data_IF_928306928165
#
_entry.id   IF_928306928165
#
_cell.length_a   1.000
_cell.length_b   1.000
_cell.length_c   1.000
_cell.angle_alpha   90.00
_cell.angle_beta   90.00
_cell.angle_gamma   90.00
#
_symmetry.space_group_name_H-M   'P 1'
#
loop_
_entity.id
_entity.type
_entity.pdbx_description
1 polymer ?
#
# COMPACT_ATOMS: atom_id res chain seq x y z
N UNK A 1 -1.82 23.60 12.97
CA UNK A 1 -1.24 24.08 11.60
C UNK A 1 -2.52 24.45 10.83
N UNK A 2 -2.44 25.99 10.16
CA UNK A 2 -3.19 25.83 8.84
C UNK A 2 -3.42 25.29 7.66
N UNK A 3 -4.45 24.53 6.98
CA UNK A 3 -4.49 23.63 6.36
C UNK A 3 -3.82 24.41 4.95
N UNK A 4 -2.97 23.85 4.19
CA UNK A 4 -2.33 24.52 2.96
C UNK A 4 -3.68 24.92 1.99
N UNK A 5 -3.53 25.56 1.21
CA UNK A 5 -4.20 25.45 -0.22
C UNK A 5 -3.80 24.57 -1.02
N UNK A 6 -4.78 23.51 -1.65
CA UNK A 6 -5.01 22.48 -2.07
C UNK A 6 -4.02 22.90 -3.91
N UNK A 7 -3.89 23.83 -4.35
CA UNK A 7 -3.28 24.39 -5.10
C UNK A 7 -1.63 23.76 -5.12
N UNK A 8 -1.21 23.82 -3.74
CA UNK A 8 0.20 23.10 -3.38
C UNK A 8 0.07 21.76 -4.08
N UNK A 9 -0.75 21.45 -4.14
CA UNK A 9 -0.80 19.65 -4.67
C UNK A 9 -1.02 19.61 -5.93
N UNK A 10 -1.63 20.50 -6.72
CA UNK A 10 -1.59 20.49 -8.17
C UNK A 10 -1.45 20.86 -8.82
N UNK A 11 -1.28 20.47 -10.04
CA UNK A 11 -0.62 21.15 -11.36
C UNK A 11 -2.00 21.22 -12.68
N UNK A 12 -1.56 22.22 -13.22
CA UNK A 12 -2.67 21.93 -14.49
C UNK A 12 -2.74 21.13 -15.37
N UNK A 13 -1.75 20.17 -15.63
CA UNK A 13 -1.52 19.65 -16.87
C UNK A 13 -1.01 18.03 -16.33
N UNK A 14 -1.39 17.04 -16.26
CA UNK A 14 -0.67 15.43 -15.76
C UNK A 14 0.28 14.64 -17.38
N UNK A 15 1.57 14.79 -16.98
CA UNK A 15 2.19 14.35 -17.85
C UNK A 15 3.03 12.79 -17.60
N UNK A 16 1.97 11.93 -18.07
CA UNK A 16 2.02 10.52 -18.07
C UNK A 16 3.00 10.08 -18.89
N UNK A 17 4.28 9.48 -18.03
CA UNK A 17 5.02 8.61 -18.77
C UNK A 17 5.53 8.07 -18.56
N UNK A 18 6.21 6.94 -19.36
CA UNK A 18 7.20 5.45 -19.34
C UNK A 18 8.57 5.47 -19.84
N UNK A 19 9.09 4.76 -19.51
CA UNK A 19 10.58 4.29 -19.87
C UNK A 19 10.78 2.77 -20.58
N UNK A 20 11.96 2.90 -21.90
CA UNK A 20 12.02 1.64 -22.04
C UNK A 20 13.77 1.99 -22.95
N UNK A 21 13.89 0.86 -22.03
CA UNK A 21 16.04 0.70 -22.33
C UNK A 21 15.54 -0.96 -22.50
N UNK A 22 16.31 -0.99 -23.75
CA UNK A 22 16.41 -2.47 -24.65
C UNK A 22 17.59 -2.87 -25.46
N UNK A 23 18.51 -3.71 -25.41
CA UNK A 23 19.74 -4.10 -25.64
C UNK A 23 20.42 -4.50 -24.68
N UNK A 24 21.52 -5.00 -25.40
CA UNK A 24 22.51 -5.40 -24.08
C UNK A 24 24.21 -4.80 -24.91
N UNK A 25 24.53 -4.99 -25.89
CA UNK A 25 26.13 -4.10 -26.49
C UNK A 25 25.54 -3.08 -27.07
N UNK A 26 24.39 -2.59 -27.85
CA UNK A 26 24.06 -1.41 -28.21
C UNK A 26 22.46 -0.92 -27.56
N UNK A 27 22.47 -0.65 -26.15
CA UNK A 27 21.18 -0.14 -25.78
C UNK A 27 20.48 1.38 -26.23
N UNK A 28 19.43 1.00 -26.79
CA UNK A 28 18.73 2.10 -27.02
C UNK A 28 17.64 2.25 -25.83
N UNK A 29 17.50 3.83 -25.84
CA UNK A 29 17.06 4.53 -24.04
C UNK A 29 15.78 5.51 -24.87
N UNK A 30 14.55 5.46 -24.82
CA UNK A 30 13.36 5.86 -24.82
C UNK A 30 12.30 6.25 -24.07
N UNK A 31 12.07 7.64 -23.59
CA UNK A 31 10.75 7.96 -23.03
C UNK A 31 9.53 8.25 -23.78
N UNK A 32 8.33 7.53 -23.58
CA UNK A 32 7.16 8.06 -23.85
C UNK A 32 6.95 9.18 -23.18
N UNK A 33 5.58 10.31 -23.53
CA UNK A 33 5.54 11.04 -22.85
C UNK A 33 3.64 11.51 -22.92
N UNK A 34 2.64 11.15 -22.51
CA UNK A 34 1.73 12.48 -23.01
C UNK A 34 0.80 13.13 -21.75
N UNK A 35 0.43 13.73 -22.57
CA UNK A 35 0.14 15.25 -21.64
C UNK A 35 -1.14 15.19 -21.61
N UNK A 36 -1.94 14.77 -20.55
CA UNK A 36 -3.54 14.00 -20.62
C UNK A 36 -4.76 15.25 -20.96
N UNK A 37 -4.48 16.39 -20.71
CA UNK A 37 -5.58 17.44 -20.69
C UNK A 37 -5.19 18.33 -22.20
N UNK A 38 -4.16 18.10 -22.47
CA UNK A 38 -4.02 18.77 -24.37
C UNK A 38 -4.08 17.41 -24.87
N UNK A 39 -4.18 16.19 -25.20
CA UNK A 39 -4.29 14.97 -25.60
C UNK A 39 -2.78 15.14 -26.69
N UNK A 40 -1.44 15.79 -26.53
CA UNK A 40 -0.68 15.69 -26.78
C UNK A 40 0.43 14.65 -26.26
N UNK A 41 0.87 13.62 -27.49
CA UNK A 41 2.22 12.73 -27.15
C UNK A 41 3.36 12.79 -27.87
N UNK A 42 4.58 12.74 -26.96
CA UNK A 42 5.88 12.99 -27.56
C UNK A 42 6.78 11.69 -27.31
N UNK A 43 7.59 11.23 -27.83
CA UNK A 43 8.41 10.28 -28.24
C UNK A 43 10.18 10.83 -28.32
N UNK A 44 10.66 10.51 -26.97
CA UNK A 44 12.00 10.83 -26.84
C UNK A 44 12.96 10.21 -26.89
N UNK A 45 13.68 9.78 -28.37
CA UNK A 45 15.10 9.19 -28.51
C UNK A 45 16.26 9.40 -28.08
N UNK A 46 16.95 8.57 -27.14
CA UNK A 46 18.06 8.94 -26.97
C UNK A 46 19.33 9.80 -28.19
N UNK A 47 19.43 8.35 -28.96
CA UNK A 47 20.10 8.69 -30.41
C UNK A 47 19.05 9.52 -31.16
N UNK A 48 18.17 10.27 -31.20
CA UNK A 48 17.57 11.18 -31.98
C UNK A 48 17.99 12.89 -31.24
N UNK A 49 18.87 13.72 -32.22
CA UNK A 49 19.38 14.95 -32.32
C UNK A 49 18.88 15.78 -31.56
N UNK A 50 18.66 16.28 -30.00
CA UNK A 50 17.63 17.02 -29.63
C UNK A 50 16.99 16.93 -28.82
N UNK A 51 16.33 15.47 -28.79
CA UNK A 51 15.10 15.31 -28.15
C UNK A 51 15.28 15.01 -26.71
N UNK A 52 16.60 14.48 -26.06
CA UNK A 52 17.18 14.75 -24.36
C UNK A 52 17.35 16.28 -24.12
N UNK A 53 17.15 17.23 -24.74
CA UNK A 53 17.22 18.70 -24.61
C UNK A 53 15.92 18.90 -24.77
N UNK A 54 14.55 18.35 -25.57
CA UNK A 54 13.11 18.81 -25.29
C UNK A 54 12.77 17.99 -23.95
N UNK A 55 12.88 16.79 -23.26
CA UNK A 55 12.86 16.43 -23.01
C UNK A 55 13.03 17.03 -21.25
N UNK A 56 14.62 17.76 -21.19
CA UNK A 56 14.83 18.27 -20.69
C UNK A 56 14.00 20.00 -20.04
N UNK A 57 14.03 20.23 -21.41
CA UNK A 57 12.90 21.26 -20.88
C UNK A 57 11.63 21.07 -20.71
N UNK A 58 10.50 20.07 -20.92
CA UNK A 58 9.40 19.45 -20.50
C UNK A 58 9.74 19.08 -18.73
N UNK A 59 10.83 18.70 -18.47
CA UNK A 59 10.78 18.44 -17.05
C UNK A 59 11.19 19.67 -15.93
N UNK A 60 11.75 20.34 -16.76
CA UNK A 60 11.73 21.91 -16.17
C UNK A 60 10.41 22.67 -16.36
N UNK A 61 9.56 22.32 -16.52
CA UNK A 61 8.09 23.51 -16.79
C UNK A 61 7.35 22.86 -15.52
N UNK A 62 7.07 23.55 -14.35
CA UNK A 62 6.17 23.58 -13.16
C UNK A 62 4.70 23.33 -13.60
N UNK A 63 4.45 23.65 -14.52
CA UNK A 63 3.23 23.52 -14.90
C UNK A 63 2.48 22.16 -14.95
N UNK A 64 3.27 21.08 -15.20
CA UNK A 64 3.03 19.24 -15.06
C UNK A 64 3.55 18.75 -13.82
N UNK A 65 2.12 18.07 -13.30
CA UNK A 65 2.66 17.09 -12.58
C UNK A 65 3.29 15.34 -13.32
N UNK A 66 4.33 15.00 -13.45
CA UNK A 66 4.57 13.95 -13.98
C UNK A 66 4.30 12.79 -13.35
N UNK A 67 3.47 11.51 -14.17
CA UNK A 67 2.93 10.58 -13.75
C UNK A 67 3.13 9.46 -14.36
N UNK A 68 3.71 8.08 -13.46
CA UNK A 68 4.03 7.04 -13.47
C UNK A 68 4.02 5.86 -13.19
N UNK A 69 3.68 5.18 -13.24
CA UNK A 69 3.63 3.46 -12.71
C UNK A 69 4.96 2.98 -11.87
N UNK A 70 4.98 2.76 -10.86
CA UNK A 70 5.93 2.52 -10.29
C UNK A 70 7.61 2.97 -10.61
N UNK A 71 6.92 4.20 -11.22
CA UNK A 71 7.80 5.06 -11.71
C UNK A 71 9.18 5.76 -10.81
N UNK A 72 8.87 5.68 -9.72
CA UNK A 72 10.08 6.61 -8.56
C UNK A 72 10.99 5.61 -8.40
N UNK A 73 10.19 4.15 -8.00
CA UNK A 73 11.60 3.31 -8.33
C UNK A 73 12.41 3.41 -9.12
N UNK A 74 11.61 3.21 -10.54
CA UNK A 74 12.69 2.54 -11.70
C UNK A 74 12.57 3.83 -12.45
N UNK A 75 11.64 4.71 -13.35
CA UNK A 75 11.78 5.36 -14.31
C UNK A 75 12.38 6.70 -13.94
N UNK A 76 11.75 7.57 -13.17
CA UNK A 76 12.53 8.12 -12.48
C UNK A 76 14.05 8.47 -12.11
N UNK A 77 14.91 7.12 -11.73
CA UNK A 77 16.02 7.40 -11.68
C UNK A 77 16.97 7.48 -13.10
N UNK A 78 16.36 6.48 -13.94
CA UNK A 78 17.04 6.29 -15.25
C UNK A 78 16.63 8.04 -15.81
N UNK A 79 15.84 8.10 -15.81
CA UNK A 79 15.36 9.68 -16.59
C UNK A 79 16.60 10.59 -15.61
N UNK A 80 16.72 10.60 -14.79
CA UNK A 80 17.67 11.75 -13.73
C UNK A 80 18.78 11.19 -14.27
N UNK A 81 19.64 10.04 -14.41
CA UNK A 81 20.63 9.93 -14.49
C UNK A 81 21.01 10.10 -16.07
N UNK A 82 19.96 10.03 -17.29
CA UNK A 82 19.98 10.34 -18.40
C UNK A 82 20.36 11.90 -18.78
N UNK A 83 19.31 12.85 -18.06
CA UNK A 83 19.20 14.06 -17.54
C UNK A 83 20.67 14.64 -17.00
N UNK A 84 21.30 13.71 -16.12
CA UNK A 84 22.82 13.92 -15.81
C UNK A 84 24.17 13.63 -16.90
N UNK A 85 23.72 13.19 -18.00
CA UNK A 85 24.74 12.67 -19.29
C UNK A 85 24.84 11.72 -19.27
N UNK A 86 24.33 10.59 -18.79
CA UNK A 86 24.78 9.21 -18.73
C UNK A 86 23.95 8.71 -20.06
N UNK A 87 25.36 7.95 -20.63
CA UNK A 87 24.36 7.00 -22.23
C UNK A 87 23.81 5.85 -22.05
N UNK A 88 23.74 5.40 -22.88
CA UNK A 88 22.34 3.87 -23.08
C UNK A 88 22.83 2.85 -22.14
N UNK A 89 24.49 2.84 -22.12
CA UNK A 89 24.67 1.90 -21.46
C UNK A 89 25.14 1.75 -19.97
N UNK A 90 25.37 2.43 -19.97
CA UNK A 90 25.42 3.59 -18.66
C UNK A 90 23.93 3.41 -17.66
N UNK A 91 23.30 3.78 -18.60
CA UNK A 91 20.92 3.95 -18.32
C UNK A 91 21.27 1.94 -18.55
N UNK A 92 21.84 0.84 -19.01
CA UNK A 92 21.52 0.07 -18.75
C UNK A 92 21.80 -0.73 -17.30
N UNK A 93 23.25 -0.64 -16.99
CA UNK A 93 23.69 -0.80 -15.85
C UNK A 93 23.00 -0.56 -14.54
N UNK A 94 22.65 0.74 -14.52
CA UNK A 94 21.81 1.55 -13.50
C UNK A 94 20.42 0.76 -13.21
N UNK A 95 20.03 0.55 -14.58
CA UNK A 95 18.66 -0.31 -14.78
C UNK A 95 18.52 -1.67 -14.72
N UNK A 96 19.75 -2.79 -14.76
CA UNK A 96 20.20 -3.94 -14.30
C UNK A 96 19.97 -3.59 -12.16
N UNK A 97 21.29 -2.75 -11.90
CA UNK A 97 21.49 -3.18 -10.47
C UNK A 97 19.42 -3.01 -9.70
N UNK A 98 19.07 -1.81 -10.76
CA UNK A 98 17.85 -1.69 -10.30
C UNK A 98 16.45 -2.90 -9.49
N UNK A 99 16.78 -3.32 -10.59
CA UNK A 99 15.67 -4.64 -10.89
C UNK A 99 16.61 -5.90 -10.62
N UNK A 100 17.48 -6.80 -10.43
CA UNK A 100 18.30 -7.32 -10.39
C UNK A 100 19.05 -7.34 -8.93
N UNK A 101 19.49 -6.64 -8.20
CA UNK A 101 20.39 -6.11 -7.20
C UNK A 101 18.78 -5.27 -6.28
N UNK A 102 17.57 -5.07 -6.78
CA UNK A 102 16.44 -4.11 -5.75
C UNK A 102 16.84 -2.94 -4.89
N UNK A 103 18.10 -2.48 -5.84
CA UNK A 103 18.77 -1.22 -5.14
C UNK A 103 17.56 0.56 -4.65
N UNK A 104 17.69 0.80 -3.85
CA UNK A 104 16.74 1.80 -3.49
C UNK A 104 17.25 3.03 -4.42
N UNK A 105 16.22 3.88 -4.79
CA UNK A 105 16.55 5.34 -5.99
C UNK A 105 17.72 5.82 -4.82
N UNK A 106 17.70 6.15 -3.62
CA UNK A 106 18.44 7.12 -2.93
C UNK A 106 20.18 6.04 -3.19
N UNK A 107 20.40 4.81 -3.16
CA UNK A 107 21.47 4.18 -3.45
C UNK A 107 21.88 4.50 -4.82
N UNK A 108 20.97 4.18 -5.87
CA UNK A 108 21.16 4.42 -6.61
C UNK A 108 21.86 5.78 -6.94
N UNK A 109 21.91 7.06 -6.91
CA UNK A 109 22.41 8.29 -6.63
C UNK A 109 23.67 8.33 -5.62
N UNK A 110 24.19 7.72 -5.06
CA UNK A 110 25.16 7.23 -4.42
C UNK A 110 26.17 6.18 -5.33
N UNK A 111 25.77 5.36 -5.73
CA UNK A 111 26.21 4.44 -6.58
C UNK A 111 26.92 4.72 -7.93
N UNK A 112 26.10 5.65 -8.18
CA UNK A 112 26.19 6.23 -10.45
C UNK A 112 26.80 7.56 -10.07
N UNK A 113 26.61 8.44 -9.05
CA UNK A 113 26.95 9.68 -8.80
C UNK A 113 26.18 11.17 -9.75
N UNK A 114 24.70 10.46 -9.53
CA UNK A 114 23.84 12.08 -9.89
C UNK A 114 22.96 12.22 -9.13
N UNK A 115 22.36 12.90 -9.03
CA UNK A 115 20.81 13.56 -8.24
C UNK A 115 19.40 13.19 -9.03
N UNK A 116 18.44 12.55 -8.23
CA UNK A 116 17.04 12.84 -8.51
C UNK A 116 17.08 13.99 -8.99
N UNK A 117 15.78 13.84 -10.10
CA UNK A 117 15.34 15.14 -10.63
C UNK A 117 14.12 15.66 -9.39
N UNK A 118 14.04 16.71 -9.21
CA UNK A 118 12.82 17.34 -8.16
C UNK A 118 12.16 17.64 -9.25
N UNK A 119 10.70 17.24 -9.80
CA UNK A 119 10.02 17.06 -10.30
C UNK A 119 8.75 16.83 -9.18
N UNK A 120 7.41 17.48 -9.94
CA UNK A 120 5.96 17.66 -9.51
C UNK A 120 5.77 16.39 -9.76
N UNK A 121 5.45 15.26 -8.57
CA UNK A 121 5.61 13.67 -9.23
C UNK A 121 4.35 12.72 -8.86
N UNK A 122 3.60 12.00 -9.03
CA UNK A 122 2.94 10.83 -8.94
C UNK A 122 2.76 9.60 -9.34
N UNK A 123 3.44 8.87 -8.44
CA UNK A 123 3.31 7.46 -8.62
C UNK A 123 2.37 6.93 -8.24
N UNK A 124 1.00 6.34 -9.45
CA UNK A 124 0.27 5.76 -9.37
C UNK A 124 0.15 4.00 -8.65
N UNK A 125 1.33 3.13 -8.25
CA UNK A 125 1.79 1.93 -7.99
C UNK A 125 1.40 1.47 -6.86
N UNK A 126 1.14 2.38 -5.78
CA UNK A 126 1.05 2.70 -4.61
C UNK A 126 -0.58 3.01 -3.96
N UNK A 127 -1.27 4.24 -4.83
CA UNK A 127 -2.44 4.32 -5.19
C UNK A 127 -3.35 3.54 -5.45
N UNK A 128 -2.82 2.33 -6.61
CA UNK A 128 -3.86 1.14 -7.27
C UNK A 128 -4.31 0.09 -5.88
N UNK A 129 -5.47 0.04 -5.30
CA UNK A 129 -6.05 -1.12 -4.35
C UNK A 129 -5.66 -2.08 -4.59
N UNK A 130 -4.72 -3.15 -3.68
CA UNK A 130 -5.12 -4.26 -3.83
C UNK A 130 -3.46 -5.08 -3.38
N UNK A 131 -2.64 -5.74 -3.86
CA UNK A 131 -1.65 -6.40 -3.90
C UNK A 131 -0.59 -6.14 -4.93
N UNK A 132 0.55 -5.64 -4.86
CA UNK A 132 1.77 -5.52 -6.09
C UNK A 132 1.47 -6.36 -6.92
N UNK A 133 0.93 -5.61 -7.91
CA UNK A 133 0.87 -6.13 -9.55
C UNK A 133 0.92 -5.47 -10.45
N UNK A 134 1.93 -6.09 -11.79
CA UNK A 134 2.26 -5.34 -12.61
C UNK A 134 0.67 -4.55 -13.29
N UNK A 135 1.17 -3.27 -14.18
CA UNK A 135 0.30 -2.65 -15.19
C UNK A 135 -0.21 -3.40 -15.98
N UNK A 136 0.11 -4.51 -16.59
CA UNK A 136 -0.57 -5.22 -17.54
C UNK A 136 -1.53 -5.60 -16.80
N UNK A 137 -1.32 -6.57 -15.49
CA UNK A 137 -2.43 -7.42 -15.17
C UNK A 137 -3.89 -6.27 -14.65
N UNK A 138 -3.40 -4.65 -13.84
CA UNK A 138 -4.14 -3.84 -13.77
C UNK A 138 -4.79 -3.11 -15.01
N UNK A 139 -4.58 -3.14 -16.23
CA UNK A 139 -4.97 -3.20 -17.45
C UNK A 139 -5.93 -3.96 -17.86
N UNK A 140 -5.42 -5.33 -17.64
CA UNK A 140 -6.67 -6.67 -18.13
C UNK A 140 -7.95 -6.91 -16.85
N UNK A 141 -7.61 -6.52 -15.39
CA UNK A 141 -8.62 -6.61 -14.78
C UNK A 141 -9.46 -5.34 -14.58
N UNK A 142 -9.10 -4.30 -15.41
CA UNK A 142 -9.90 -2.47 -15.30
C UNK A 142 -10.60 -2.68 -16.95
N UNK A 143 -10.75 -3.41 -17.75
CA UNK A 143 -10.83 -3.33 -18.99
C UNK A 143 -10.23 -2.58 -20.15
N UNK A 144 -9.05 -2.28 -19.55
CA UNK A 144 -8.41 -1.64 -20.69
C UNK A 144 -8.33 -1.86 -22.07
N UNK A 145 -8.68 -1.41 -23.18
CA UNK A 145 -9.25 -1.81 -24.48
C UNK A 145 -7.82 -2.55 -24.99
N UNK A 146 -6.62 -2.36 -25.06
CA UNK A 146 -5.40 -2.72 -25.56
C UNK A 146 -4.52 -3.03 -24.97
N UNK A 147 -4.30 -4.25 -25.00
CA UNK A 147 -2.73 -4.88 -24.16
C UNK A 147 -1.74 -5.74 -25.73
N UNK A 148 -0.75 -4.81 -25.03
CA UNK A 148 0.21 -5.14 -26.37
C UNK A 148 1.10 -5.79 -25.22
N UNK A 149 2.07 -6.76 -25.63
CA UNK A 149 3.51 -7.45 -24.88
C UNK A 149 4.80 -6.93 -25.80
N UNK A 150 5.88 -6.78 -24.16
CA UNK A 150 7.04 -6.09 -25.56
C UNK A 150 7.27 -7.31 -26.71
N UNK A 151 7.35 -6.33 -28.03
CA UNK A 151 7.82 -7.65 -29.14
C UNK A 151 9.19 -7.99 -29.04
N UNK A 152 10.02 -7.52 -28.81
CA UNK A 152 11.40 -7.98 -28.02
C UNK A 152 12.04 -8.71 -26.88
N UNK A 153 13.15 -9.46 -26.56
CA UNK A 153 13.32 -9.60 -25.65
C UNK A 153 13.89 -8.18 -24.77
N UNK A 154 14.57 -8.06 -23.50
CA UNK A 154 14.95 -6.68 -23.22
C UNK A 154 16.66 -6.56 -23.71
N UNK A 155 17.04 -7.45 -23.75
CA UNK A 155 18.59 -7.96 -24.22
C UNK A 155 18.89 -7.79 -25.86
N UNK A 156 17.61 -8.05 -26.83
CA UNK A 156 17.83 -7.98 -27.87
C UNK A 156 18.15 -6.02 -28.43
N UNK A 157 19.59 -6.39 -28.88
CA UNK A 157 19.85 -5.47 -30.22
C UNK A 157 19.01 -4.89 -31.19
N UNK A 158 18.49 -3.57 -31.31
CA UNK A 158 17.34 -3.66 -32.05
C UNK A 158 18.11 -2.69 -33.12
N UNK A 159 16.74 -3.22 -34.47
CA UNK A 159 17.61 -2.54 -35.80
C UNK A 159 15.98 -1.56 -36.08
N UNK A 160 16.97 -0.07 -36.32
CA UNK A 160 16.86 0.85 -36.89
C UNK A 160 14.39 1.24 -37.05
N UNK A 161 14.52 -0.27 -38.10
CA UNK A 161 13.19 -0.62 -38.35
C UNK A 161 12.40 -1.15 -37.08
N UNK A 162 12.64 -1.36 -36.38
CA UNK A 162 11.79 -2.21 -35.17
C UNK A 162 11.81 -0.69 -33.94
N UNK A 163 12.59 0.06 -34.45
CA UNK A 163 12.11 1.13 -32.96
C UNK A 163 10.61 1.53 -32.73
N UNK A 164 9.99 1.88 -34.13
CA UNK A 164 8.34 1.98 -34.29
C UNK A 164 7.15 1.32 -33.52
N UNK A 165 7.89 0.03 -33.42
CA UNK A 165 7.35 -1.39 -32.20
C UNK A 165 7.52 -0.72 -31.23
N UNK A 166 8.53 -0.82 -30.56
CA UNK A 166 8.89 -0.32 -29.11
C UNK A 166 8.27 1.08 -28.93
N UNK A 167 8.24 2.27 -29.52
CA UNK A 167 7.75 2.94 -29.42
C UNK A 167 5.97 3.00 -29.16
N UNK A 168 5.45 1.79 -30.08
CA UNK A 168 4.05 1.66 -30.17
C UNK A 168 3.90 1.39 -28.72
N UNK A 169 4.50 -0.15 -28.33
CA UNK A 169 4.01 -0.57 -26.76
C UNK A 169 4.96 0.80 -26.02
N UNK A 170 5.72 1.58 -25.93
CA UNK A 170 5.86 2.27 -24.87
C UNK A 170 4.61 3.24 -24.53
N UNK A 171 4.34 3.72 -25.69
CA UNK A 171 2.92 4.38 -25.53
C UNK A 171 1.83 3.57 -25.44
N UNK A 172 1.71 2.46 -25.08
CA UNK A 172 0.38 1.39 -25.30
C UNK A 172 0.37 1.11 -23.38
N UNK A 173 1.26 1.12 -22.87
CA UNK A 173 2.06 1.47 -21.00
C UNK A 173 1.81 2.93 -20.96
N UNK A 174 2.42 3.71 -21.62
CA UNK A 174 1.53 5.06 -21.13
C UNK A 174 -0.01 5.33 -21.02
N UNK A 175 -0.52 4.45 -22.12
CA UNK A 175 -1.80 4.40 -22.01
C UNK A 175 -2.31 3.94 -21.10
N UNK A 176 -2.18 2.50 -20.68
CA UNK A 176 -2.60 2.02 -19.41
C UNK A 176 -2.48 2.70 -18.42
N UNK A 177 -1.38 3.52 -18.17
CA UNK A 177 -1.01 4.14 -16.71
C UNK A 177 -2.05 5.54 -16.74
N UNK A 178 -2.23 6.22 -18.13
CA UNK A 178 -2.97 6.87 -17.92
C UNK A 178 -4.82 6.67 -18.01
N UNK A 179 -5.62 5.39 -18.13
CA UNK A 179 -6.06 5.03 -17.66
C UNK A 179 -6.78 4.61 -16.42
N UNK A 180 -5.59 3.92 -15.77
CA UNK A 180 -5.43 3.92 -14.47
C UNK A 180 -5.61 5.33 -13.46
N UNK A 181 -4.76 6.65 -13.77
CA UNK A 181 -4.89 7.58 -13.45
C UNK A 181 -6.02 7.93 -13.35
N UNK A 182 -6.75 7.91 -14.52
CA UNK A 182 -8.30 8.57 -14.39
C UNK A 182 -9.44 7.21 -14.00
N UNK A 183 -8.70 6.22 -13.50
CA UNK A 183 -9.77 4.81 -12.58
C UNK A 183 -9.61 5.49 -10.76
N UNK A 184 -8.09 6.06 -10.75
CA UNK A 184 -7.78 6.69 -9.78
C UNK A 184 -8.43 7.85 -8.83
N UNK A 185 -9.06 8.71 -10.00
CA UNK A 185 -9.29 9.69 -9.63
C UNK A 185 -9.93 9.95 -8.49
N UNK A 186 -10.98 9.19 -7.61
CA UNK A 186 -11.67 9.57 -6.37
C UNK A 186 -10.53 9.46 -5.38
N UNK A 187 -9.47 8.19 -5.28
CA UNK A 187 -8.20 8.11 -4.57
C UNK A 187 -7.01 9.15 -4.60
N UNK A 188 -6.64 9.42 -6.10
CA UNK A 188 -6.16 10.25 -6.05
C UNK A 188 -6.51 11.78 -5.06
N UNK A 189 -7.99 12.68 -5.74
CA UNK A 189 -8.55 13.39 -5.28
C UNK A 189 -8.44 13.54 -3.20
N UNK A 190 -8.51 12.72 -2.37
CA UNK A 190 -8.51 12.03 -1.57
C UNK A 190 -7.42 12.46 -0.89
N UNK A 191 -6.21 11.88 -1.43
CA UNK A 191 -4.61 12.35 -1.10
C UNK A 191 -4.53 13.51 -1.18
N UNK A 192 -5.03 14.55 -2.35
CA UNK A 192 -4.50 15.71 -2.37
C UNK A 192 -5.30 16.74 -1.49
N UNK A 193 -6.40 16.34 -0.86
CA UNK A 193 -6.60 16.83 -0.35
C UNK A 193 -6.39 16.57 1.52
N UNK A 194 -5.90 15.37 1.89
CA UNK A 194 -5.13 14.57 3.18
C UNK A 194 -3.86 15.31 2.79
N UNK A 195 -3.24 15.63 1.84
CA UNK A 195 -1.60 16.13 1.58
C UNK A 195 -1.88 18.02 2.25
N UNK A 196 -3.10 18.59 1.59
CA UNK A 196 -3.27 19.82 2.19
C UNK A 196 -3.73 20.06 3.85
N UNK A 197 -4.66 19.16 4.08
CA UNK A 197 -5.07 18.97 5.36
C UNK A 197 -3.72 19.03 6.85
N UNK A 198 -2.62 17.83 5.70
CA UNK A 198 -2.20 17.50 6.97
C UNK A 198 -0.50 18.26 6.72
N UNK A 199 -0.25 18.73 5.22
CA UNK A 199 0.77 19.67 4.55
C UNK A 199 2.05 18.60 4.74
N UNK A 200 1.47 17.16 4.05
CA UNK A 200 2.49 16.34 3.69
C UNK A 200 2.17 15.78 2.35
N UNK A 201 3.37 15.47 1.18
CA UNK A 201 3.08 15.03 0.02
C UNK A 201 2.25 13.45 0.26
N UNK A 202 1.17 13.30 0.14
CA UNK A 202 0.17 11.92 0.36
C UNK A 202 0.54 11.43 -1.15
N UNK A 203 0.16 11.76 -2.05
CA UNK A 203 -0.44 11.55 -3.65
C UNK A 203 -0.11 10.17 -3.99
N UNK A 204 1.25 9.90 -3.82
CA UNK A 204 2.07 8.80 -4.16
C UNK A 204 1.98 7.49 -3.04
N UNK A 205 1.23 8.08 -1.91
CA UNK A 205 1.62 6.73 -0.88
C UNK A 205 0.21 5.78 -0.72
N UNK A 206 0.52 4.61 -0.45
CA UNK A 206 -0.88 3.58 -0.24
C UNK A 206 -1.44 4.51 0.75
N UNK A 207 -2.55 3.47 1.40
CA UNK A 207 -3.46 3.87 2.46
C UNK A 207 -2.77 3.90 3.75
N UNK A 208 -1.68 2.69 4.16
CA UNK A 208 -0.83 2.51 5.21
C UNK A 208 0.43 2.99 5.36
N UNK A 209 1.10 3.88 4.41
CA UNK A 209 1.52 4.62 3.85
C UNK A 209 1.35 6.20 4.48
N UNK A 210 0.10 6.06 4.12
CA UNK A 210 -0.53 7.85 4.67
C UNK A 210 -0.44 7.69 6.10
N UNK A 211 -0.97 6.87 6.57
CA UNK A 211 -1.31 6.33 8.21
C UNK A 211 -0.14 7.15 8.90
N UNK A 212 0.97 6.14 8.28
CA UNK A 212 2.18 6.13 8.81
C UNK A 212 2.79 7.69 8.65
N UNK A 213 2.80 8.35 7.65
CA UNK A 213 3.31 9.58 7.34
C UNK A 213 3.07 10.40 7.99
N UNK A 214 1.19 10.49 8.41
CA UNK A 214 0.90 11.49 9.34
C UNK A 214 0.73 11.59 10.36
N UNK A 215 1.07 10.86 11.14
CA UNK A 215 1.18 9.99 12.73
C UNK A 215 2.51 10.18 12.90
N UNK A 216 3.36 10.23 12.14
CA UNK A 216 5.05 10.27 12.22
C UNK A 216 5.07 11.66 12.32
N UNK A 217 4.18 12.48 11.65
CA UNK A 217 4.75 14.04 11.31
C UNK A 217 4.26 14.09 12.84
N UNK A 218 2.95 13.97 13.45
CA UNK A 218 1.98 14.46 14.28
C UNK A 218 2.67 14.22 15.71
N UNK A 219 3.73 13.38 15.18
CA UNK A 219 4.62 12.45 16.95
C UNK A 219 5.68 12.90 16.97
N UNK A 220 6.08 13.59 16.08
CA UNK A 220 7.65 14.08 15.47
C UNK A 220 8.63 12.95 15.86
N UNK A 221 8.09 11.85 14.99
CA UNK A 221 8.97 10.57 15.45
C UNK A 221 10.11 10.68 13.80
N UNK A 222 11.05 10.12 14.17
CA UNK A 222 12.36 10.11 13.39
C UNK A 222 11.91 9.02 12.58
N UNK A 223 12.23 8.65 11.33
CA UNK A 223 12.76 7.60 10.25
C UNK A 223 13.95 6.94 10.96
N UNK A 224 13.52 5.65 11.41
CA UNK A 224 14.18 4.72 11.30
C UNK A 224 14.21 4.06 10.34
N UNK A 225 15.65 3.51 10.01
CA UNK A 225 16.03 2.12 8.97
C UNK A 225 15.39 0.85 9.30
N UNK A 226 15.86 -0.22 8.66
CA UNK A 226 15.17 -1.61 9.02
C UNK A 226 14.86 -2.33 10.40
N UNK A 227 14.11 -2.46 10.97
CA UNK A 227 14.06 -2.91 12.72
C UNK A 227 15.10 -3.99 12.57
N UNK A 228 15.02 -4.40 13.83
CA UNK A 228 16.15 -5.98 14.07
C UNK A 228 14.68 -6.68 14.18
N UNK A 229 13.91 -7.94 14.35
CA UNK A 229 12.84 -8.21 14.78
C UNK A 229 13.49 -8.98 15.92
N UNK A 230 12.48 -9.28 16.92
CA UNK A 230 12.76 -10.29 18.04
C UNK A 230 11.98 -11.68 17.78
N UNK A 231 12.87 -12.50 18.28
CA UNK A 231 13.21 -13.71 17.73
C UNK A 231 11.73 -14.69 18.08
N UNK A 232 10.77 -13.75 19.23
CA UNK A 232 10.03 -14.50 19.71
C UNK A 232 9.14 -13.48 20.24
N UNK A 233 7.84 -13.24 20.00
CA UNK A 233 6.66 -12.51 20.33
C UNK A 233 5.26 -13.50 21.19
N UNK A 234 5.10 -13.41 22.46
CA UNK A 234 3.93 -13.44 23.19
C UNK A 234 2.96 -12.73 22.94
N UNK A 235 1.89 -13.73 23.50
CA UNK A 235 0.05 -13.74 23.68
C UNK A 235 -0.53 -13.08 25.08
N UNK A 236 -1.14 -12.40 25.58
CA UNK A 236 -1.82 -11.71 26.76
C UNK A 236 -3.26 -11.65 25.97
N UNK A 237 -4.30 -12.39 26.61
CA UNK A 237 -5.82 -12.20 26.53
C UNK A 237 -6.12 -10.57 26.99
N UNK A 238 -6.65 -9.63 26.51
CA UNK A 238 -6.71 -8.41 27.36
C UNK A 238 -8.17 -8.99 28.31
N UNK A 239 -8.07 -8.40 29.25
CA UNK A 239 -9.59 -8.48 30.37
C UNK A 239 -10.88 -8.22 29.76
N UNK A 240 -10.80 -7.43 28.36
CA UNK A 240 -12.49 -7.11 28.01
C UNK A 240 -12.43 -8.46 27.67
N UNK A 241 -12.09 -9.81 27.45
CA UNK A 241 -12.39 -10.92 26.66
C UNK A 241 -12.93 -11.93 27.78
N UNK A 242 -14.00 -12.03 27.68
CA UNK A 242 -14.84 -12.68 28.80
C UNK A 242 -15.97 -13.93 28.33
N UNK A 243 -15.66 -15.24 28.49
CA UNK A 243 -16.69 -16.10 28.83
C UNK A 243 -16.52 -17.42 29.40
N UNK A 244 -17.42 -17.96 29.30
CA UNK A 244 -18.24 -19.41 29.86
C UNK A 244 -17.64 -20.39 29.31
N UNK A 245 -16.93 -20.55 28.01
CA UNK A 245 -17.12 -21.49 26.82
C UNK A 245 -15.74 -22.40 27.26
N UNK A 246 -16.25 -23.41 27.62
CA UNK A 246 -14.73 -24.19 27.94
C UNK A 246 -13.43 -24.49 26.67
N UNK A 247 -14.15 -24.20 25.56
CA UNK A 247 -13.34 -24.46 24.17
C UNK A 247 -13.08 -23.32 24.23
N UNK A 248 -13.20 -22.08 24.36
CA UNK A 248 -12.61 -20.73 23.71
C UNK A 248 -11.57 -20.71 25.30
N UNK A 249 -11.37 -21.09 26.07
CA UNK A 249 -10.76 -21.15 27.85
C UNK A 249 -9.53 -21.40 27.32
N UNK A 250 -9.83 -22.84 26.94
CA UNK A 250 -8.96 -23.68 26.06
C UNK A 250 -7.89 -23.03 24.92
N UNK A 251 -8.56 -22.29 23.70
CA UNK A 251 -7.43 -21.87 23.29
C UNK A 251 -6.75 -20.52 24.15
N UNK A 252 -7.66 -19.61 24.88
CA UNK A 252 -7.12 -18.70 25.16
C UNK A 252 -5.04 -19.09 26.11
N UNK A 253 -5.88 -20.38 27.03
CA UNK A 253 -4.77 -21.02 27.70
C UNK A 253 -3.44 -21.15 26.59
N UNK A 254 -3.72 -21.72 25.65
CA UNK A 254 -3.01 -22.49 24.43
C UNK A 254 -2.36 -21.44 23.69
N UNK A 255 -2.90 -20.58 23.48
CA UNK A 255 -2.34 -18.91 23.22
C UNK A 255 -1.40 -17.93 23.84
N UNK A 256 -1.86 -17.84 25.27
CA UNK A 256 -0.85 -17.33 26.47
C UNK A 256 0.35 -17.72 26.74
N UNK A 257 -0.09 -19.57 26.43
CA UNK A 257 1.45 -20.12 26.68
C UNK A 257 2.38 -20.80 25.56
N UNK A 258 1.95 -20.24 24.65
CA UNK A 258 2.42 -20.15 23.20
C UNK A 258 3.67 -19.04 23.18
N UNK A 259 5.02 -19.54 22.57
CA UNK A 259 5.83 -18.47 22.40
C UNK A 259 5.91 -18.68 20.32
N UNK A 260 5.57 -17.49 19.82
CA UNK A 260 5.63 -17.17 18.47
C UNK A 260 6.68 -16.58 17.88
N UNK A 261 7.24 -17.60 16.78
CA UNK A 261 8.34 -17.29 16.43
C UNK A 261 8.20 -16.24 15.13
N UNK A 262 9.42 -15.29 15.30
CA UNK A 262 9.24 -14.51 14.19
C UNK A 262 9.74 -14.29 13.28
N UNK A 263 9.80 -14.50 11.90
CA UNK A 263 10.52 -14.41 10.78
C UNK A 263 11.38 -13.26 10.57
N UNK A 264 12.75 -13.55 10.90
CA UNK A 264 13.80 -12.62 10.48
C UNK A 264 13.84 -11.68 8.94
N UNK A 265 13.59 -12.28 8.12
CA UNK A 265 13.18 -11.73 6.84
C UNK A 265 12.60 -10.30 6.57
N UNK A 266 10.89 -11.09 6.41
CA UNK A 266 9.96 -10.08 6.95
C UNK A 266 9.58 -9.41 8.46
N UNK A 267 9.77 -10.06 9.51
CA UNK A 267 9.52 -9.91 10.86
C UNK A 267 8.34 -9.75 11.18
N UNK A 268 7.29 -10.55 10.68
CA UNK A 268 5.90 -11.03 10.90
C UNK A 268 6.23 -12.33 12.05
N UNK A 269 4.83 -12.72 12.96
CA UNK A 269 5.05 -14.00 13.06
C UNK A 269 4.61 -14.89 12.90
N UNK A 270 4.89 -16.12 12.79
CA UNK A 270 4.53 -17.39 12.26
C UNK A 270 3.48 -18.29 12.72
N UNK A 271 2.67 -18.63 12.06
CA UNK A 271 1.54 -19.65 12.88
C UNK A 271 1.89 -20.54 13.41
N UNK A 272 1.81 -20.94 14.58
CA UNK A 272 1.94 -22.38 15.19
C UNK A 272 0.80 -23.50 14.85
N UNK A 273 1.53 -24.41 14.79
CA UNK A 273 1.38 -26.04 14.44
C UNK A 273 -0.27 -25.91 14.56
N UNK A 274 -0.71 -25.75 16.24
CA UNK A 274 -1.80 -25.66 16.76
C UNK A 274 -2.97 -24.84 16.40
N UNK A 275 -2.72 -24.06 15.68
CA UNK A 275 -3.62 -22.63 15.07
C UNK A 275 -3.83 -23.53 13.52
N UNK A 276 -3.24 -24.77 12.99
CA UNK A 276 -3.56 -25.24 11.91
C UNK A 276 -4.80 -26.39 12.00
N UNK A 277 -4.98 -26.31 13.05
CA UNK A 277 -5.87 -27.38 13.50
C UNK A 277 -7.72 -26.06 13.04
N UNK A 278 -8.59 -26.44 12.87
CA UNK A 278 -9.99 -25.84 13.07
C UNK A 278 -10.63 -26.60 14.42
N UNK A 279 -10.92 -25.06 15.07
CA UNK A 279 -11.95 -25.35 16.24
C UNK A 279 -13.01 -25.11 15.90
N UNK A 280 -14.29 -26.28 16.80
CA UNK A 280 -15.66 -26.73 16.45
C UNK A 280 -15.85 -26.32 17.65
N UNK A 281 -17.07 -24.89 17.30
CA UNK A 281 -17.65 -23.92 18.34
C UNK A 281 -19.32 -23.74 17.63
N UNK A 282 -19.71 -24.93 18.35
CA UNK A 282 -21.45 -25.11 18.30
C UNK A 282 -21.26 -25.54 17.36
N UNK A 283 -22.75 -25.32 16.03
CA UNK A 283 -22.69 -25.46 15.00
C UNK A 283 -21.56 -24.54 14.14
N UNK A 284 -20.95 -24.32 13.61
CA UNK A 284 -19.98 -23.86 13.48
C UNK A 284 -18.50 -24.39 13.33
N UNK A 285 -17.08 -24.73 12.33
CA UNK A 285 -15.85 -24.80 12.28
C UNK A 285 -15.23 -23.85 12.11
N UNK A 286 -14.25 -23.11 12.86
CA UNK A 286 -13.44 -22.33 12.53
C UNK A 286 -12.01 -22.05 12.41
N UNK A 287 -11.52 -21.70 11.63
CA UNK A 287 -9.70 -21.58 11.62
C UNK A 287 -9.19 -20.43 12.19
N UNK A 288 -8.68 -20.22 13.16
CA UNK A 288 -7.78 -19.03 13.80
C UNK A 288 -5.92 -19.26 12.96
N UNK A 289 -5.80 -17.91 13.37
CA UNK A 289 -4.32 -17.79 12.36
C UNK A 289 -3.91 -16.39 12.70
N UNK A 290 -3.09 -15.80 12.05
CA UNK A 290 -2.07 -14.67 12.33
C UNK A 290 -3.18 -13.68 11.76
N UNK A 291 -3.75 -13.63 11.09
CA UNK A 291 -5.05 -12.74 10.58
C UNK A 291 -6.39 -12.96 11.09
N UNK A 292 -7.52 -12.87 9.79
CA UNK A 292 -8.65 -13.10 10.08
C UNK A 292 -9.10 -14.62 10.70
N UNK A 293 -10.16 -14.63 11.51
CA UNK A 293 -10.84 -15.70 11.91
C UNK A 293 -11.92 -15.81 10.79
N UNK A 294 -11.71 -17.66 9.99
CA UNK A 294 -12.67 -17.81 9.04
C UNK A 294 -13.21 -19.34 9.38
N UNK A 295 -14.93 -18.83 8.83
CA UNK A 295 -15.49 -20.27 8.90
C UNK A 295 -14.85 -21.43 8.28
N UNK A 296 -14.47 -22.47 8.39
CA UNK A 296 -14.52 -23.82 7.51
C UNK A 296 -15.97 -24.67 7.39
N UNK A 297 -16.67 -25.20 6.45
CA UNK A 297 -17.36 -25.76 6.00
C UNK A 297 -16.97 -26.88 4.83
N UNK A 298 -17.20 -28.43 5.23
CA UNK A 298 -16.74 -29.22 4.47
C UNK A 298 -17.96 -29.08 3.06
N UNK A 299 -18.93 -28.25 3.04
CA UNK A 299 -20.69 -28.33 2.49
C UNK A 299 -20.66 -26.99 1.50
N UNK A 300 -21.03 -26.84 0.60
CA UNK A 300 -21.82 -25.57 0.90
C UNK A 300 -23.47 -25.19 1.54
N UNK A 301 -23.15 -24.28 2.09
CA UNK A 301 -24.50 -24.08 3.07
C UNK A 301 -25.32 -22.72 2.51
N UNK A 302 -26.43 -23.15 1.65
CA UNK A 302 -27.30 -22.16 1.16
C UNK A 302 -28.28 -21.99 1.77
N UNK A 303 -29.05 -20.55 2.81
CA UNK A 303 -30.02 -20.51 3.52
C UNK A 303 -30.56 -19.29 2.80
N UNK A 304 -31.90 -18.93 2.67
CA UNK A 304 -32.89 -18.56 2.34
C UNK A 304 -33.88 -17.78 3.07
N UNK A 305 -34.08 -16.51 3.68
CA UNK A 305 -35.49 -16.17 4.23
C UNK A 305 -36.19 -16.34 3.98
N UNK A 306 -37.25 -16.51 5.13
CA UNK A 306 -38.71 -16.98 4.84
C UNK A 306 -39.44 -16.25 6.08
N UNK A 307 -41.08 -16.33 5.37
CA UNK A 307 -41.71 -16.18 7.07
C UNK A 307 -41.53 -16.52 8.33
N UNK A 308 -40.65 -17.58 8.30
CA UNK A 308 -40.28 -18.23 9.76
C UNK A 308 -38.72 -18.28 10.20
N UNK A 309 -38.24 -17.65 8.50
CA UNK A 309 -36.77 -17.44 9.12
C UNK A 309 -35.81 -16.33 8.94
N UNK A 310 -35.90 -15.91 9.59
CA UNK A 310 -34.85 -13.80 9.45
C UNK A 310 -33.56 -14.53 9.24
N UNK A 311 -32.75 -13.71 8.13
CA UNK A 311 -30.99 -14.04 7.67
C UNK A 311 -30.71 -12.61 7.93
N UNK A 312 -29.71 -12.57 9.12
CA UNK A 312 -29.45 -11.29 9.23
C UNK A 312 -27.37 -10.77 9.12
N UNK A 313 -27.21 -10.19 8.49
CA UNK A 313 -25.50 -10.19 8.43
C UNK A 313 -25.19 -9.00 9.31
N UNK A 314 -24.63 -8.87 10.02
CA UNK A 314 -23.80 -8.34 11.79
C UNK A 314 -22.60 -8.08 11.23
N UNK A 315 -21.60 -7.05 10.99
CA UNK A 315 -20.67 -6.32 10.94
C UNK A 315 -20.06 -5.38 12.12
N UNK A 316 -18.95 -5.71 12.74
CA UNK A 316 -18.27 -4.83 13.58
C UNK A 316 -17.61 -3.69 13.15
N UNK A 317 -18.17 -2.28 13.58
CA UNK A 317 -18.13 -1.24 13.18
C UNK A 317 -16.36 -0.68 14.12
N UNK A 318 -15.58 -0.57 12.87
CA UNK A 318 -14.07 -0.15 13.54
C UNK A 318 -13.73 -1.71 14.45
N UNK A 319 -12.98 -2.64 13.96
CA UNK A 319 -13.25 -3.49 15.06
C UNK A 319 -11.83 -3.35 15.55
N UNK A 320 -10.69 -3.23 14.27
CA UNK A 320 -9.60 -3.40 15.03
C UNK A 320 -8.96 -2.37 15.74
N UNK A 321 -9.73 -0.74 15.26
CA UNK A 321 -9.33 0.52 15.80
C UNK A 321 -9.89 0.15 17.54
N UNK A 322 -10.79 -0.41 17.72
CA UNK A 322 -11.71 -0.62 18.90
C UNK A 322 -11.13 -1.73 19.80
N UNK A 323 -10.23 -2.97 19.15
CA UNK A 323 -9.04 -3.25 19.97
C UNK A 323 -7.91 -2.51 20.59
N UNK A 324 -7.11 -1.98 19.62
CA UNK A 324 -6.22 -1.38 19.95
C UNK A 324 -6.32 0.01 20.92
N UNK A 325 -7.40 0.60 20.80
CA UNK A 325 -7.84 1.62 22.02
C UNK A 325 -8.23 0.86 23.23
N UNK A 326 -8.97 -0.28 23.30
CA UNK A 326 -9.78 -0.80 24.89
C UNK A 326 -8.52 -1.98 25.47
N UNK A 327 -7.51 -2.20 24.45
CA UNK A 327 -6.57 -3.15 24.84
C UNK A 327 -5.74 -2.28 25.25
N UNK A 328 -5.22 -0.73 25.14
CA UNK A 328 -4.05 -0.09 25.56
C UNK A 328 -2.85 -0.15 24.52
N UNK A 329 -3.01 -0.76 23.20
CA UNK A 329 -1.71 -1.45 22.21
C UNK A 329 -1.16 -0.24 21.83
N UNK A 330 0.07 -0.04 22.05
CA UNK A 330 0.86 1.35 22.22
C UNK A 330 2.51 0.85 21.94
N UNK A 331 2.96 1.00 20.72
CA UNK A 331 4.06 1.06 19.90
C UNK A 331 5.42 1.52 20.78
N UNK A 332 6.25 0.82 20.66
CA UNK A 332 7.32 1.22 21.69
C UNK A 332 7.92 2.43 20.87
N UNK A 333 7.49 3.70 21.79
CA UNK A 333 7.91 5.04 20.49
C UNK A 333 9.10 5.71 21.64
N UNK A 334 9.04 4.97 22.76
CA UNK A 334 10.12 6.22 23.84
C UNK A 334 8.85 6.78 24.85
N UNK A 335 9.52 7.59 25.63
CA UNK A 335 8.81 8.11 26.97
C UNK A 335 7.95 9.59 26.04
N UNK A 336 6.68 9.04 26.77
CA UNK A 336 5.83 10.62 26.43
C UNK A 336 5.14 10.15 25.15
N UNK A 337 5.87 9.26 24.21
CA UNK A 337 5.15 9.52 22.20
C UNK A 337 3.92 8.66 22.46
N UNK A 338 3.67 6.95 23.72
CA UNK A 338 2.87 6.03 23.58
C UNK A 338 1.73 6.99 24.11
N UNK A 339 1.36 7.30 24.93
CA UNK A 339 0.37 8.24 25.84
C UNK A 339 -0.58 9.39 24.33
N UNK A 340 0.34 10.29 23.73
CA UNK A 340 0.13 10.94 22.82
C UNK A 340 -0.19 10.26 21.31
N UNK A 341 0.71 8.80 21.16
CA UNK A 341 -0.32 8.22 19.60
C UNK A 341 -1.74 7.65 20.39
N UNK A 342 -1.98 7.05 21.34
CA UNK A 342 -3.22 6.89 21.94
C UNK A 342 -4.56 7.89 21.83
N UNK A 343 -3.79 9.02 21.92
CA UNK A 343 -4.87 9.82 22.16
C UNK A 343 -5.05 10.28 20.97
N UNK A 344 -4.03 10.79 20.02
CA UNK A 344 -4.16 11.22 18.61
C UNK A 344 -5.29 9.95 17.97
N UNK A 345 -5.27 9.13 17.94
CA UNK A 345 -5.63 7.60 17.48
C UNK A 345 -6.67 7.94 18.02
N UNK A 346 -7.18 7.79 18.79
CA UNK A 346 -8.45 7.68 19.78
C UNK A 346 -9.10 9.40 19.01
N UNK A 347 -8.99 10.47 19.07
CA UNK A 347 -9.19 11.57 18.46
C UNK A 347 -9.77 11.61 17.02
N UNK A 348 -8.55 10.91 16.16
CA UNK A 348 -8.95 10.23 14.87
C UNK A 348 -10.33 9.46 14.85
N UNK A 349 -10.49 8.33 15.57
CA UNK A 349 -11.61 7.34 15.81
C UNK A 349 -12.87 8.43 15.91
N UNK A 350 -12.79 9.07 17.26
CA UNK A 350 -13.88 10.05 17.30
C UNK A 350 -14.34 11.04 16.29
N UNK A 351 -13.78 11.44 15.56
CA UNK A 351 -13.78 12.58 14.00
C UNK A 351 -14.26 11.94 13.00
N UNK A 352 -13.68 10.32 13.16
CA UNK A 352 -14.46 9.65 12.07
C UNK A 352 -15.75 8.94 12.55
N UNK A 353 -16.29 9.15 13.70
CA UNK A 353 -17.59 8.74 13.98
C UNK A 353 -18.41 9.81 13.81
N UNK A 354 -18.00 11.05 14.19
CA UNK A 354 -18.99 12.38 14.09
C UNK A 354 -18.95 12.61 12.53
N UNK A 355 -17.87 12.56 11.66
CA UNK A 355 -18.03 12.46 9.69
C UNK A 355 -19.18 11.34 9.64
N UNK A 356 -18.70 10.00 9.96
CA UNK A 356 -20.05 9.04 9.74
C UNK A 356 -21.51 9.37 10.23
N UNK A 357 -21.59 10.09 11.26
CA UNK A 357 -23.26 10.71 11.55
C UNK A 357 -23.44 11.72 10.95
N UNK A 358 -22.64 12.59 10.75
CA UNK A 358 -23.28 13.75 9.59
C UNK A 358 -23.13 13.44 8.11
N UNK A 359 -22.41 12.47 8.05
CA UNK A 359 -23.00 12.12 6.41
C UNK A 359 -21.44 12.58 5.76
N UNK A 360 -20.65 13.32 6.19
CA UNK A 360 -19.10 13.89 5.21
C UNK A 360 -18.87 12.07 5.24
N UNK A 361 -18.94 11.24 4.38
CA UNK A 361 -18.19 10.19 3.51
C UNK A 361 -17.00 10.57 3.44
N UNK A 362 -16.61 11.24 2.65
CA UNK A 362 -14.97 11.95 2.00
C UNK A 362 -14.34 12.01 3.53
N UNK A 363 -14.46 12.86 4.77
CA UNK A 363 -13.79 12.80 5.91
C UNK A 363 -13.81 11.53 6.56
N UNK A 364 -15.42 10.56 6.24
CA UNK A 364 -15.01 9.86 6.89
C UNK A 364 -14.09 8.46 6.59
N UNK A 365 -13.99 8.49 5.17
CA UNK A 365 -13.66 7.49 4.66
C UNK A 365 -11.28 7.71 4.81
N UNK A 366 -11.12 9.00 4.68
CA UNK A 366 -10.08 9.72 4.94
C UNK A 366 -9.23 9.04 6.12
N UNK A 367 -10.74 9.20 7.44
CA UNK A 367 -10.05 8.76 9.16
C UNK A 367 -10.11 7.53 8.94
N UNK A 368 -11.19 6.58 8.33
CA UNK A 368 -10.70 5.14 8.05
C UNK A 368 -9.61 4.59 7.79
N UNK A 369 -8.41 5.09 6.17
CA UNK A 369 -7.78 4.82 5.60
C UNK A 369 -6.32 5.13 7.11
N UNK A 370 -6.70 6.28 7.83
CA UNK A 370 -5.78 6.38 8.72
C UNK A 370 -5.64 4.82 9.73
N UNK A 371 -7.07 4.65 10.41
CA UNK A 371 -6.74 4.13 11.58
C UNK A 371 -6.51 2.78 10.88
N UNK A 372 -6.93 2.03 9.86
CA UNK A 372 -6.50 0.77 9.24
C UNK A 372 -5.38 0.82 9.44
N UNK A 373 -4.55 2.07 8.30
CA UNK A 373 -3.07 1.86 7.72
C UNK A 373 -2.21 1.44 8.87
N UNK A 374 -2.71 2.08 10.19
CA UNK A 374 -1.82 2.39 11.18
C UNK A 374 -1.98 0.55 12.02
N UNK A 375 -2.99 -0.30 11.78
CA UNK A 375 -2.82 -1.10 12.21
C UNK A 375 -1.65 -1.87 11.41
N UNK A 376 -1.96 -1.70 9.78
CA UNK A 376 -1.15 -2.60 8.98
C UNK A 376 0.44 -2.41 8.78
N UNK A 377 0.66 -1.41 9.74
CA UNK A 377 1.87 -0.69 9.87
C UNK A 377 2.81 -1.79 11.25
N UNK A 378 2.52 -1.70 12.14
CA UNK A 378 2.80 -2.90 13.06
C UNK A 378 3.45 -3.65 12.59
N UNK A 379 2.98 -4.90 11.55
CA UNK A 379 3.64 -5.85 11.01
C UNK A 379 4.50 -5.54 10.30
N UNK A 380 5.38 -4.40 9.69
CA UNK A 380 6.16 -3.89 8.54
C UNK A 380 7.27 -3.29 9.33
N UNK A 381 8.36 -4.24 9.18
CA UNK A 381 9.93 -4.05 9.56
C UNK A 381 10.62 -2.78 9.18
N UNK A 382 9.93 -1.98 8.13
CA UNK A 382 10.52 -0.88 7.90
C UNK A 382 9.89 0.20 8.64
N UNK A 383 8.44 0.01 9.50
CA UNK A 383 7.76 0.73 9.75
C UNK A 383 8.23 1.48 11.22
N UNK A 384 7.99 2.83 11.52
CA UNK A 384 7.96 3.26 12.66
C UNK A 384 7.29 2.38 14.11
N UNK A 385 6.06 2.05 13.48
CA UNK A 385 5.55 1.38 13.90
C UNK A 385 4.94 -0.18 14.58
N UNK A 386 6.63 -0.76 13.66
CA UNK A 386 6.85 -2.03 13.97
C UNK A 386 6.43 -2.91 15.55
N UNK A 387 5.48 -3.58 15.66
CA UNK A 387 5.54 -4.65 17.27
C UNK A 387 4.17 -5.27 16.89
N UNK A 388 5.25 -6.40 16.23
CA UNK A 388 4.59 -7.59 15.65
C UNK A 388 3.49 -8.34 17.03
N UNK A 389 4.46 -8.16 18.29
CA UNK A 389 3.58 -8.43 19.33
C UNK A 389 2.16 -8.34 19.33
N UNK A 390 2.27 -6.47 19.29
CA UNK A 390 0.91 -5.70 18.89
C UNK A 390 0.31 -6.07 17.44
N UNK A 391 0.55 -6.35 16.87
CA UNK A 391 -0.11 -6.67 15.68
C UNK A 391 -0.94 -8.42 16.08
N UNK A 392 0.14 -9.05 16.45
CA UNK A 392 -0.87 -10.46 16.93
C UNK A 392 -1.98 -10.31 18.39
N UNK A 393 -1.41 -9.32 19.08
CA UNK A 393 -2.59 -8.98 20.14
C UNK A 393 -3.87 -8.46 19.53
N UNK A 394 -3.87 -7.77 18.58
CA UNK A 394 -5.19 -6.93 17.80
C UNK A 394 -5.95 -7.96 16.98
N UNK A 395 -4.97 -8.93 16.41
CA UNK A 395 -5.53 -10.45 15.52
C UNK A 395 -6.27 -11.04 16.28
N UNK A 396 -5.06 -11.96 17.28
CA UNK A 396 -5.62 -13.23 18.02
C UNK A 396 -7.13 -12.40 19.04
N UNK A 397 -6.82 -11.23 19.61
CA UNK A 397 -8.24 -10.21 20.26
C UNK A 397 -9.53 -10.55 19.46
N UNK A 398 -9.08 -9.97 18.59
CA UNK A 398 -10.35 -10.16 17.48
C UNK A 398 -10.75 -11.46 17.43
N UNK A 399 -10.37 -12.55 16.55
CA UNK A 399 -10.76 -13.67 16.60
C UNK A 399 -11.40 -14.23 17.38
N UNK A 400 -10.79 -14.03 18.94
CA UNK A 400 -11.28 -14.71 20.36
C UNK A 400 -12.76 -13.99 20.93
N UNK A 401 -12.93 -12.66 20.61
CA UNK A 401 -14.10 -11.55 20.50
C UNK A 401 -15.30 -12.35 19.65
N UNK A 402 -14.69 -12.30 18.57
CA UNK A 402 -15.68 -13.27 17.48
C UNK A 402 -16.30 -14.19 18.42
N UNK A 403 -15.23 -15.11 18.47
CA UNK A 403 -15.68 -16.60 19.10
C UNK A 403 -16.53 -16.44 20.42
N UNK A 404 -16.12 -15.64 20.96
CA UNK A 404 -16.96 -15.07 22.32
C UNK A 404 -18.38 -14.76 21.88
N UNK A 405 -18.42 -13.93 20.71
CA UNK A 405 -19.82 -13.12 20.52
C UNK A 405 -20.62 -14.90 19.65
N UNK A 406 -20.27 -15.82 18.65
CA UNK A 406 -20.55 -16.77 18.39
C UNK A 406 -20.92 -17.55 19.49
N UNK A 407 -20.67 -18.04 20.63
CA UNK A 407 -21.17 -18.58 21.85
C UNK A 407 -22.18 -18.11 22.23
N UNK A 408 -22.33 -16.67 22.35
CA UNK A 408 -23.39 -15.96 23.07
C UNK A 408 -24.36 -16.31 22.29
N UNK A 409 -23.90 -15.94 21.13
CA UNK A 409 -25.25 -15.84 19.63
C UNK A 409 -26.26 -17.10 19.86
N UNK A 410 -25.36 -18.40 19.61
CA UNK A 410 -25.68 -19.55 19.62
C UNK A 410 -26.58 -20.12 21.06
N UNK A 411 -26.57 -19.06 22.22
CA UNK A 411 -27.53 -19.38 23.72
C UNK A 411 -28.98 -18.82 23.33
N UNK A 412 -28.90 -17.94 22.47
CA UNK A 412 -30.29 -17.14 22.21
C UNK A 412 -30.92 -18.35 21.46
N UNK A 413 -32.37 -18.82 22.23
CA UNK A 413 -33.33 -19.56 21.68
C UNK A 413 -33.68 -19.21 20.15
N UNK A 414 -33.60 -19.83 19.41
CA UNK A 414 -34.16 -19.62 17.91
C UNK A 414 -32.89 -19.10 17.26
N UNK A 415 -31.91 -18.66 17.53
CA UNK A 415 -30.99 -18.25 16.83
C UNK A 415 -30.05 -19.02 15.77
#
# INVERSE_FOLDING_TARGET
>A
MTPLDRSCWTRPYHAVFDVELIGTHNPVFLVCVSIVELGKRAAFWWHRPGDMAKLRKLLSNDAFTWVGFNSWKFDLPIVSYAMAGADPTQLKDLSTRLIDDNIMPWEAETLFGFEMLTVDHIDVFNVAPGVEISLKRYMGRMGYPSLIDMPFHHTKDLEPREYPLVEKYCFNDVGGTTWLLKKLKTELDLRVDMSAEYGIDLRSKSDAQMAEAIIKKRLELKSFGKKNPPPFVSYSAPDFIHTDSPIILDQIEKLGNTSFTVNPGNGSPEVPEFLAEPVKLGYGTYQMGIGGLHSTHDVSLYVEASDELCVSDFDVASYYPNVIMKAGLIPAFGAGKGERFIAEYTSIYHRRMEAKHSGNKKVANSLKILLNGTFGKLGNIYSAFYAPDLMLAVTISGQLNLMCLIHDVEKVPGA
#
